data_IF_443908590187
#
_entry.id   IF_443908590187
#
_cell.length_a   1.000
_cell.length_b   1.000
_cell.length_c   1.000
_cell.angle_alpha   90.00
_cell.angle_beta   90.00
_cell.angle_gamma   90.00
#
_symmetry.space_group_name_H-M   'P 1'
#
loop_
_entity.id
_entity.type
_entity.pdbx_description
1 polymer ?
#
# COMPACT_ATOMS: atom_id res chain seq x y z
N UNK A 1 -9.34 52.81 0.27
CA UNK A 1 -9.68 51.81 -1.14
C UNK A 1 -9.20 50.25 -0.85
N UNK A 2 -10.23 49.10 -0.92
CA UNK A 2 -9.99 47.97 -0.31
C UNK A 2 -8.55 47.44 -0.23
N UNK A 3 -7.88 46.75 0.71
CA UNK A 3 -6.56 45.80 0.54
C UNK A 3 -6.98 44.74 1.76
N UNK A 4 -7.67 43.38 0.30
CA UNK A 4 -8.39 42.50 0.66
C UNK A 4 -7.22 41.62 1.46
N UNK A 5 -7.53 41.27 2.61
CA UNK A 5 -6.94 40.60 3.61
C UNK A 5 -6.57 38.91 3.16
N UNK A 6 -5.39 38.36 2.51
CA UNK A 6 -5.75 37.18 2.15
C UNK A 6 -5.02 36.72 3.77
N UNK A 7 -5.94 36.08 3.87
CA UNK A 7 -5.82 34.80 5.31
C UNK A 7 -5.37 33.98 4.48
N UNK A 8 -3.99 33.86 4.29
CA UNK A 8 -3.06 32.07 3.62
C UNK A 8 -3.65 31.48 5.16
N UNK A 9 -4.62 30.15 4.80
CA UNK A 9 -4.55 29.13 5.81
C UNK A 9 -3.37 28.93 6.21
N UNK A 10 -2.61 29.05 6.95
CA UNK A 10 -1.99 28.46 7.69
C UNK A 10 -2.24 27.21 8.32
N UNK A 11 -2.76 26.16 7.54
CA UNK A 11 -2.64 24.65 7.57
C UNK A 11 -1.69 23.91 8.04
N UNK A 12 -1.47 24.35 9.32
CA UNK A 12 -0.58 23.46 10.37
C UNK A 12 -0.21 22.14 10.24
N UNK A 13 0.36 21.73 9.11
CA UNK A 13 1.07 20.28 9.06
C UNK A 13 2.22 20.21 10.33
N UNK A 14 1.53 19.72 11.71
CA UNK A 14 2.06 19.01 12.64
C UNK A 14 2.54 17.85 12.37
N UNK A 15 3.49 17.84 11.18
CA UNK A 15 4.32 15.75 10.73
C UNK A 15 4.60 15.73 11.98
N UNK A 16 3.91 15.44 13.12
CA UNK A 16 3.91 14.47 14.63
C UNK A 16 4.23 12.94 13.65
N UNK A 17 5.81 13.10 13.29
CA UNK A 17 6.36 11.61 13.31
C UNK A 17 6.36 11.08 14.96
N UNK A 18 5.14 10.98 15.42
CA UNK A 18 4.87 9.74 16.56
C UNK A 18 4.50 8.27 16.02
N UNK A 19 5.02 7.82 15.90
CA UNK A 19 4.86 5.97 16.21
C UNK A 19 4.25 6.23 17.58
N UNK A 20 2.59 6.87 17.66
CA UNK A 20 1.60 6.40 19.03
C UNK A 20 1.92 4.90 18.35
N UNK A 21 2.09 4.15 19.63
CA UNK A 21 1.06 2.94 20.04
C UNK A 21 -0.14 3.32 20.15
N UNK A 22 -1.06 2.65 19.08
CA UNK A 22 -1.97 2.96 18.62
C UNK A 22 -2.97 1.51 19.23
N UNK A 23 -4.23 1.92 19.92
CA UNK A 23 -5.11 1.15 20.57
C UNK A 23 -5.37 0.29 19.42
N UNK A 24 -4.08 -0.51 18.95
CA UNK A 24 -4.75 -1.68 17.71
C UNK A 24 -5.27 -0.93 16.80
N UNK A 25 -4.58 0.30 16.50
CA UNK A 25 -5.59 1.01 15.76
C UNK A 25 -4.84 1.54 13.97
N UNK A 26 -4.98 1.38 13.13
CA UNK A 26 -4.32 1.60 11.85
C UNK A 26 -4.61 2.48 10.58
N UNK A 27 -3.84 3.00 10.08
CA UNK A 27 -4.29 4.75 9.76
C UNK A 27 -4.18 4.08 7.91
N UNK A 28 -5.61 4.82 8.04
CA UNK A 28 -6.28 4.60 6.33
C UNK A 28 -6.71 6.17 5.70
N UNK A 29 -6.24 5.78 4.57
CA UNK A 29 -6.27 7.55 4.22
C UNK A 29 -8.23 7.52 2.83
N UNK A 30 -9.27 7.60 3.65
CA UNK A 30 -9.94 7.69 2.49
C UNK A 30 -10.29 8.44 1.79
N UNK A 31 -9.72 8.46 0.45
CA UNK A 31 -9.35 9.40 -0.82
C UNK A 31 -10.49 9.73 -1.72
N UNK A 32 -10.70 11.02 -1.56
CA UNK A 32 -11.27 11.46 -3.02
C UNK A 32 -10.61 12.35 -4.01
N UNK A 33 -9.70 11.63 -5.19
CA UNK A 33 -8.52 12.03 -6.25
C UNK A 33 -9.89 13.01 -7.17
N UNK A 34 -11.26 12.82 -7.20
CA UNK A 34 -11.70 12.96 -8.18
C UNK A 34 -12.28 14.61 -8.30
N UNK A 35 -13.00 15.28 -9.64
CA UNK A 35 -13.68 16.61 -9.24
C UNK A 35 -14.86 16.52 -8.70
N UNK A 36 -15.62 15.34 -8.21
CA UNK A 36 -16.72 15.45 -7.87
C UNK A 36 -17.04 15.02 -6.45
N UNK A 37 -17.92 15.52 -5.85
CA UNK A 37 -18.28 14.58 -4.52
C UNK A 37 -18.63 13.70 -4.15
N UNK A 38 -18.23 12.71 -3.07
CA UNK A 38 -18.27 11.13 -3.43
C UNK A 38 -18.91 10.72 -2.14
N UNK A 39 -19.69 9.61 -2.06
CA UNK A 39 -20.27 9.25 -0.64
C UNK A 39 -19.96 8.15 -0.46
N UNK A 40 -19.64 7.80 1.13
CA UNK A 40 -18.91 5.99 0.90
C UNK A 40 -19.49 5.69 2.64
N UNK A 41 -19.95 4.88 3.08
CA UNK A 41 -20.15 4.75 4.37
C UNK A 41 -19.19 3.71 4.89
N UNK A 42 -18.64 3.85 6.26
CA UNK A 42 -17.54 2.76 6.98
C UNK A 42 -17.98 2.50 8.40
N UNK A 43 -18.33 1.43 8.93
CA UNK A 43 -18.54 1.07 9.89
C UNK A 43 -19.52 1.91 10.65
N UNK A 44 -20.82 2.15 9.53
CA UNK A 44 -21.81 2.89 9.82
C UNK A 44 -21.71 4.31 10.24
N UNK A 45 -20.37 5.01 9.75
CA UNK A 45 -20.10 6.41 9.68
C UNK A 45 -20.13 6.94 8.23
N UNK A 46 -20.82 7.98 7.85
CA UNK A 46 -21.42 8.08 6.75
C UNK A 46 -20.53 9.61 6.30
N UNK A 47 -19.25 9.40 5.60
CA UNK A 47 -18.35 10.15 4.93
C UNK A 47 -18.59 10.65 3.57
N UNK A 48 -18.32 12.38 3.49
CA UNK A 48 -18.89 12.89 2.57
C UNK A 48 -18.04 13.63 1.57
N UNK A 49 -16.77 13.70 1.12
CA UNK A 49 -15.77 13.73 0.75
C UNK A 49 -15.75 14.55 -0.74
N UNK A 50 -15.12 16.19 -0.15
CA UNK A 50 -15.09 16.94 -1.54
C UNK A 50 -13.88 16.57 -2.45
N UNK A 51 -14.16 17.25 -3.39
CA UNK A 51 -13.55 17.11 -4.59
C UNK A 51 -12.28 17.18 -4.21
N UNK A 52 -10.99 16.56 -4.92
CA UNK A 52 -9.53 16.74 -4.04
C UNK A 52 -9.30 16.77 -2.67
N UNK A 53 -9.90 15.83 -1.92
CA UNK A 53 -10.19 16.04 -0.60
C UNK A 53 -9.88 14.37 -0.02
N UNK A 54 -9.14 14.17 0.97
CA UNK A 54 -9.05 13.03 1.47
C UNK A 54 -9.72 12.97 3.51
N UNK A 55 -10.18 11.81 4.05
CA UNK A 55 -10.26 11.93 5.55
C UNK A 55 -9.34 10.76 6.07
N UNK A 56 -8.51 10.93 7.10
CA UNK A 56 -8.01 10.13 8.09
C UNK A 56 -8.53 9.03 8.49
N UNK A 57 -8.78 7.69 8.05
CA UNK A 57 -9.57 6.73 9.42
C UNK A 57 -8.69 6.21 10.26
N UNK A 58 -8.66 5.70 11.55
CA UNK A 58 -8.50 4.91 12.48
C UNK A 58 -8.74 3.78 12.85
N UNK A 59 -8.63 2.77 12.24
CA UNK A 59 -9.68 1.38 11.86
C UNK A 59 -8.90 0.34 12.69
N UNK A 60 -9.81 -0.12 13.32
CA UNK A 60 -9.25 -1.22 14.27
C UNK A 60 -8.51 -2.82 13.66
N UNK A 61 -7.97 -3.84 14.20
CA UNK A 61 -8.11 -4.67 13.55
C UNK A 61 -9.32 -5.86 13.90
N UNK A 62 -9.61 -6.31 12.84
CA UNK A 62 -11.08 -7.18 12.82
C UNK A 62 -11.54 -7.11 11.59
N UNK A 63 -12.98 -6.97 11.56
CA UNK A 63 -13.40 -7.17 10.14
C UNK A 63 -14.49 -5.64 10.20
N UNK A 64 -14.54 -5.09 8.60
CA UNK A 64 -15.39 -4.04 8.95
C UNK A 64 -16.22 -3.83 7.49
N UNK A 65 -16.57 -3.17 7.85
CA UNK A 65 -17.20 -2.96 6.01
C UNK A 65 -17.94 -1.36 5.34
N UNK A 66 -17.44 -1.61 4.68
CA UNK A 66 -17.81 -0.04 3.46
C UNK A 66 -19.03 -0.17 2.22
N UNK A 67 -19.76 0.36 2.13
CA UNK A 67 -21.22 0.62 1.30
C UNK A 67 -20.75 1.94 0.89
N UNK A 68 -20.84 1.56 -0.59
CA UNK A 68 -20.59 2.42 -1.84
C UNK A 68 -21.67 3.26 -2.35
N UNK A 69 -21.65 4.34 -3.09
CA UNK A 69 -23.16 5.31 -3.44
C UNK A 69 -23.92 4.59 -4.17
N UNK A 70 -23.62 3.22 -4.69
CA UNK A 70 -24.63 2.60 -5.59
C UNK A 70 -25.17 1.45 -4.94
N UNK A 71 -24.54 1.28 -3.42
CA UNK A 71 -25.49 0.22 -2.62
C UNK A 71 -24.37 -1.08 -2.12
N UNK A 72 -23.47 -1.06 -3.00
CA UNK A 72 -22.67 -2.48 -2.71
C UNK A 72 -22.02 -2.20 -1.75
N UNK A 73 -21.71 -3.17 -1.08
CA UNK A 73 -21.57 -3.34 0.18
C UNK A 73 -19.93 -4.17 0.26
N UNK A 74 -18.64 -3.94 0.38
CA UNK A 74 -17.51 -4.49 0.47
C UNK A 74 -17.59 -4.55 2.00
N UNK A 75 -17.00 -5.99 2.44
CA UNK A 75 -16.58 -6.44 3.68
C UNK A 75 -14.70 -6.97 3.87
N UNK A 76 -14.39 -6.24 4.39
CA UNK A 76 -12.92 -6.42 4.18
C UNK A 76 -12.21 -6.72 6.02
N UNK A 77 -11.25 -7.21 5.99
CA UNK A 77 -10.41 -7.73 7.13
C UNK A 77 -9.07 -6.88 7.58
N UNK A 78 -9.16 -6.11 8.53
CA UNK A 78 -7.71 -6.01 9.31
C UNK A 78 -6.94 -6.53 10.14
N UNK A 79 -5.49 -6.81 9.85
CA UNK A 79 -4.62 -7.48 10.50
C UNK A 79 -3.94 -6.77 11.78
N UNK A 80 -3.02 -7.54 12.55
CA UNK A 80 -2.48 -7.02 13.83
C UNK A 80 -1.45 -6.07 13.56
N UNK A 81 -0.90 -6.84 12.40
CA UNK A 81 0.39 -6.48 11.64
C UNK A 81 -0.07 -4.94 10.55
N UNK A 82 -0.94 -4.89 10.24
CA UNK A 82 -1.37 -3.80 9.22
C UNK A 82 -0.70 -2.24 9.22
N UNK A 83 0.30 -1.59 8.52
CA UNK A 83 0.76 -0.71 8.40
C UNK A 83 0.24 0.30 7.84
N UNK A 84 -1.70 -0.12 7.47
CA UNK A 84 -2.75 1.19 6.53
C UNK A 84 -2.66 0.72 5.41
N UNK A 85 -3.29 1.74 4.84
CA UNK A 85 -3.68 1.60 3.33
C UNK A 85 -4.48 2.78 2.73
N UNK A 86 -4.61 2.91 1.62
CA UNK A 86 -5.36 3.82 0.82
C UNK A 86 -6.96 3.28 0.78
N UNK A 87 -8.07 3.83 1.35
CA UNK A 87 -9.46 3.22 0.44
C UNK A 87 -9.83 4.39 -0.17
N UNK A 88 -9.48 3.63 -1.37
CA UNK A 88 -10.26 4.60 -2.74
C UNK A 88 -11.69 3.66 -3.44
N UNK A 89 -12.43 4.70 -3.59
CA UNK A 89 -14.06 4.70 -3.74
C UNK A 89 -14.24 4.62 -4.55
N UNK A 90 -13.07 5.53 -5.84
CA UNK A 90 -13.18 6.21 -6.56
C UNK A 90 -12.91 5.27 -8.30
N UNK A 91 -11.99 4.25 -7.53
CA UNK A 91 -10.98 3.18 -8.57
C UNK A 91 -9.93 4.03 -9.63
N UNK A 92 -9.80 4.98 -8.61
CA UNK A 92 -8.64 6.29 -9.26
C UNK A 92 -7.05 5.39 -9.32
N UNK A 93 -6.34 5.75 -10.06
CA UNK A 93 -5.35 5.42 -10.18
C UNK A 93 -4.08 6.04 -9.47
N UNK A 94 -3.28 5.08 -8.52
CA UNK A 94 -2.08 5.71 -7.95
C UNK A 94 -1.09 5.66 -8.29
N UNK A 95 0.23 6.20 -8.20
CA UNK A 95 1.72 5.86 -9.09
C UNK A 95 2.25 5.62 -7.66
N UNK A 96 3.42 4.48 -7.51
CA UNK A 96 4.58 4.55 -7.11
C UNK A 96 5.87 5.72 -7.70
N UNK A 97 6.51 6.22 -7.10
CA UNK A 97 7.77 6.58 -7.59
C UNK A 97 9.15 6.49 -6.41
N UNK A 98 10.12 6.64 -6.58
CA UNK A 98 11.65 6.28 -5.89
C UNK A 98 12.20 7.11 -5.89
N UNK A 99 12.74 7.34 -4.80
CA UNK A 99 13.68 8.46 -4.38
C UNK A 99 15.51 7.77 -3.87
N UNK A 100 16.12 8.28 -4.75
CA UNK A 100 17.30 7.92 -3.85
C UNK A 100 17.91 8.55 -3.18
N UNK A 101 18.29 8.60 -1.64
CA UNK A 101 18.82 8.74 -0.76
C UNK A 101 20.10 8.55 -0.98
N UNK A 102 21.09 9.38 -0.65
CA UNK A 102 22.55 9.09 -0.12
C UNK A 102 23.22 9.90 1.27
N UNK A 103 23.40 9.01 2.14
CA UNK A 103 24.09 9.55 3.04
C UNK A 103 25.42 10.95 2.93
N UNK A 104 25.64 11.93 3.37
CA UNK A 104 26.55 12.46 2.98
C UNK A 104 28.42 11.74 2.96
N UNK A 105 28.09 11.06 3.73
CA UNK A 105 29.59 10.61 4.16
C UNK A 105 30.07 9.30 3.29
N UNK A 106 29.44 8.99 2.22
CA UNK A 106 29.56 8.18 0.67
C UNK A 106 29.06 8.70 -0.55
N UNK A 107 30.08 8.75 -1.34
CA UNK A 107 29.81 9.01 -2.77
C UNK A 107 29.22 7.93 -3.56
N UNK A 108 28.26 7.48 -4.28
CA UNK A 108 27.43 6.57 -5.15
C UNK A 108 27.27 7.33 -6.62
N UNK A 109 27.82 6.54 -7.55
CA UNK A 109 27.76 6.70 -9.12
C UNK A 109 26.07 5.89 -9.19
N UNK A 110 25.03 6.75 -9.29
CA UNK A 110 23.80 6.30 -9.50
C UNK A 110 23.85 6.21 -11.08
N UNK A 111 23.27 5.17 -11.74
CA UNK A 111 22.86 4.34 -13.14
C UNK A 111 21.42 5.09 -13.25
N UNK A 112 20.97 6.47 -14.05
CA UNK A 112 19.51 6.27 -14.36
C UNK A 112 18.40 4.88 -14.79
N UNK A 113 17.86 4.86 -14.75
CA UNK A 113 16.54 4.05 -15.08
C UNK A 113 16.56 4.05 -16.93
N UNK A 114 16.74 2.88 -17.45
CA UNK A 114 16.15 3.20 -18.89
C UNK A 114 14.63 3.06 -18.90
N UNK A 115 14.18 4.02 -19.13
CA UNK A 115 12.39 4.38 -19.78
C UNK A 115 11.86 3.58 -18.55
N UNK A 116 11.95 3.98 -17.29
CA UNK A 116 10.51 3.13 -16.18
C UNK A 116 9.75 3.55 -16.19
N UNK A 117 8.56 2.92 -16.55
CA UNK A 117 7.30 2.85 -16.49
C UNK A 117 6.82 2.54 -14.94
N UNK A 118 6.46 3.67 -14.37
CA UNK A 118 6.11 3.67 -12.63
C UNK A 118 4.89 3.02 -12.26
N UNK A 119 5.42 2.23 -11.21
CA UNK A 119 4.01 1.12 -10.63
C UNK A 119 3.00 1.56 -10.99
N UNK A 120 1.72 1.52 -11.19
CA UNK A 120 0.57 1.96 -10.45
C UNK A 120 -0.46 1.03 -9.68
N UNK A 121 -1.48 1.75 -9.01
CA UNK A 121 -2.47 1.06 -8.11
C UNK A 121 -3.35 1.88 -8.39
N UNK A 122 -4.68 0.94 -8.46
CA UNK A 122 -6.47 0.84 -8.54
C UNK A 122 -7.45 0.41 -7.42
N UNK A 123 -6.90 -0.55 -6.84
CA UNK A 123 -7.85 -1.13 -5.89
C UNK A 123 -8.51 -0.71 -5.39
N UNK A 124 -9.75 -0.94 -4.72
CA UNK A 124 -10.63 -0.12 -3.77
C UNK A 124 -9.92 -0.29 -2.20
N UNK A 125 -9.15 -1.34 -1.62
CA UNK A 125 -7.97 -1.25 -0.77
C UNK A 125 -6.53 -0.59 -1.12
N UNK A 126 -5.83 -0.33 -1.20
CA UNK A 126 -4.58 -0.54 -1.75
C UNK A 126 -3.79 -0.41 0.02
N UNK A 127 -3.17 -1.75 0.16
CA UNK A 127 -2.88 -2.09 1.14
C UNK A 127 -1.05 -1.87 0.86
N UNK A 128 -0.41 -0.94 2.33
CA UNK A 128 0.76 -0.40 2.75
C UNK A 128 1.76 -1.42 2.92
N UNK A 129 0.87 -2.72 3.27
CA UNK A 129 1.90 -3.67 3.76
C UNK A 129 2.65 -4.45 2.61
N UNK A 130 1.49 -4.85 1.73
CA UNK A 130 2.15 -5.43 0.21
C UNK A 130 2.67 -4.48 -0.71
N UNK A 131 2.46 -3.16 -1.16
CA UNK A 131 3.24 -2.23 -1.63
C UNK A 131 4.46 -2.01 -0.94
N UNK A 132 4.16 -1.72 0.46
CA UNK A 132 5.37 -1.50 1.08
C UNK A 132 6.22 0.10 0.99
N UNK A 133 4.90 1.00 0.43
CA UNK A 133 5.45 2.45 0.66
C UNK A 133 5.71 2.73 2.05
N UNK A 134 6.87 4.24 1.31
CA UNK A 134 7.22 4.83 2.67
C UNK A 134 6.76 6.31 3.26
N UNK A 135 6.65 6.66 2.19
CA UNK A 135 5.70 8.00 1.99
C UNK A 135 4.53 8.20 1.77
N UNK A 136 3.39 8.37 2.57
CA UNK A 136 2.10 8.47 2.49
C UNK A 136 1.27 9.69 1.50
N UNK A 137 0.67 9.58 0.77
CA UNK A 137 -0.26 10.87 -0.25
C UNK A 137 -0.17 11.94 0.90
N UNK A 138 0.31 13.19 -0.29
CA UNK A 138 0.41 14.76 0.37
C UNK A 138 1.74 14.42 1.32
N UNK A 139 2.40 13.59 1.97
CA UNK A 139 3.49 13.75 2.38
C UNK A 139 4.99 13.97 1.73
N UNK A 140 5.53 14.86 1.86
CA UNK A 140 6.60 15.55 1.30
C UNK A 140 7.98 14.31 1.38
N UNK A 141 8.60 14.42 -0.17
CA UNK A 141 10.11 13.56 -0.11
C UNK A 141 11.15 15.23 0.11
N UNK A 142 11.81 15.01 0.69
CA UNK A 142 12.52 16.15 0.96
C UNK A 142 13.82 15.79 1.27
N UNK A 143 15.01 16.22 1.57
CA UNK A 143 16.44 15.71 2.12
C UNK A 143 16.57 15.79 3.30
N UNK A 144 15.36 17.01 3.97
CA UNK A 144 15.33 16.44 5.59
C UNK A 144 14.39 15.41 6.12
N UNK A 145 13.63 14.94 5.09
CA UNK A 145 12.55 13.95 5.65
C UNK A 145 13.29 12.87 5.69
N UNK A 146 14.20 12.41 4.29
CA UNK A 146 14.45 10.96 4.09
C UNK A 146 15.56 10.73 5.23
N UNK A 147 16.53 11.10 5.84
CA UNK A 147 17.36 10.86 6.88
C UNK A 147 16.20 10.19 8.14
N UNK A 148 15.22 11.20 8.13
CA UNK A 148 14.59 11.20 9.73
C UNK A 148 14.04 9.61 9.45
N UNK A 149 13.84 8.73 8.69
CA UNK A 149 13.28 7.60 8.38
C UNK A 149 14.11 6.21 8.30
N UNK A 150 15.18 6.58 8.56
CA UNK A 150 16.92 5.70 8.31
C UNK A 150 17.25 5.38 9.95
N UNK A 151 17.41 4.19 9.88
CA UNK A 151 18.53 3.87 10.81
C UNK A 151 19.69 4.76 10.66
N UNK A 152 20.38 5.45 12.17
CA UNK A 152 22.02 5.77 11.89
C UNK A 152 22.91 5.44 10.90
N UNK A 153 22.75 4.27 10.62
CA UNK A 153 24.12 3.25 10.03
C UNK A 153 23.35 3.07 8.41
N UNK A 154 22.35 3.40 7.58
CA UNK A 154 21.94 3.34 6.68
C UNK A 154 22.35 4.55 5.62
N UNK A 155 23.38 4.18 4.91
CA UNK A 155 24.22 5.26 4.17
C UNK A 155 23.35 5.42 2.44
N UNK A 156 23.03 4.31 1.93
CA UNK A 156 22.27 4.71 0.90
C UNK A 156 20.69 3.64 1.13
N UNK A 157 19.94 4.39 0.56
CA UNK A 157 18.39 4.31 0.41
C UNK A 157 17.49 4.45 -0.31
N UNK A 158 16.83 3.67 -1.15
CA UNK A 158 15.86 4.08 -2.40
C UNK A 158 14.24 4.01 -1.41
N UNK A 159 13.69 5.42 -1.18
CA UNK A 159 12.57 5.31 -0.67
C UNK A 159 11.62 5.24 -1.54
N UNK A 160 10.15 4.73 -1.15
CA UNK A 160 9.23 4.43 -1.66
C UNK A 160 8.16 5.85 -1.84
N UNK A 161 7.59 6.22 -2.51
CA UNK A 161 6.30 7.07 -2.32
C UNK A 161 5.06 7.11 -3.19
N UNK A 162 3.94 6.70 -2.40
CA UNK A 162 2.45 6.82 -3.40
C UNK A 162 2.14 8.40 -3.35
N UNK A 163 1.96 8.18 -4.92
CA UNK A 163 0.92 9.72 -4.97
C UNK A 163 -0.12 9.56 -5.30
N UNK A 164 -1.15 10.65 -5.02
CA UNK A 164 -2.34 10.93 -5.67
C UNK A 164 -2.29 11.14 -6.93
N UNK A 165 -3.23 11.14 -7.91
CA UNK A 165 -3.59 11.41 -9.03
C UNK A 165 -3.47 13.13 -9.07
N UNK A 166 -4.26 13.63 -7.78
CA UNK A 166 -3.93 14.95 -7.31
C UNK A 166 -3.02 15.77 -7.40
N UNK A 167 -1.60 14.81 -6.81
CA UNK A 167 -0.41 15.38 -6.38
C UNK A 167 0.61 15.58 -7.58
N UNK A 168 -0.20 14.82 -8.83
CA UNK A 168 0.90 14.86 -9.70
C UNK A 168 1.08 15.92 -10.52
N UNK A 169 1.80 17.02 -10.47
CA UNK A 169 1.81 17.96 -11.52
C UNK A 169 2.13 17.21 -13.01
N UNK A 170 1.95 17.84 -13.84
CA UNK A 170 2.32 18.34 -15.11
C UNK A 170 3.91 18.41 -15.41
N UNK A 171 4.86 17.94 -16.18
CA UNK A 171 6.25 18.27 -15.56
C UNK A 171 6.42 19.97 -16.40
N UNK A 172 6.64 21.31 -15.17
CA UNK A 172 6.93 22.08 -16.44
C UNK A 172 8.29 22.16 -17.03
N UNK A 173 8.46 21.96 -18.53
CA UNK A 173 9.49 21.95 -19.53
C UNK A 173 10.00 23.54 -19.55
N UNK A 174 9.48 24.23 -18.76
CA UNK A 174 10.34 25.80 -19.33
C UNK A 174 11.38 26.15 -18.22
N UNK A 175 11.24 25.35 -17.06
CA UNK A 175 12.47 25.76 -15.90
C UNK A 175 13.37 24.48 -15.91
N UNK A 176 14.55 24.51 -16.48
CA UNK A 176 15.72 23.31 -15.89
C UNK A 176 15.25 23.02 -15.23
N UNK A 177 15.04 21.20 -15.28
CA UNK A 177 14.94 20.09 -14.28
C UNK A 177 14.36 19.99 -12.88
N UNK A 178 12.84 20.61 -13.21
CA UNK A 178 11.88 20.09 -11.98
C UNK A 178 12.21 18.56 -11.60
N UNK A 179 12.59 18.12 -10.11
CA UNK A 179 12.97 16.99 -9.71
C UNK A 179 12.29 15.69 -10.97
N UNK A 180 13.38 15.01 -11.10
CA UNK A 180 13.11 14.17 -12.12
C UNK A 180 11.57 13.33 -12.39
N UNK A 181 10.83 13.62 -12.52
CA UNK A 181 9.44 13.47 -12.90
C UNK A 181 9.22 12.37 -13.94
N UNK A 182 9.45 11.25 -13.65
CA UNK A 182 9.25 10.16 -15.06
C UNK A 182 7.99 10.96 -15.16
N UNK A 183 7.54 11.01 -16.54
CA UNK A 183 6.43 11.45 -17.42
C UNK A 183 5.39 10.37 -16.84
N UNK A 184 4.31 11.32 -15.77
CA UNK A 184 3.56 10.33 -15.05
C UNK A 184 2.44 9.53 -16.38
N UNK A 185 1.98 9.38 -16.95
CA UNK A 185 0.86 9.23 -18.05
C UNK A 185 -0.36 9.41 -16.55
N UNK A 186 -1.00 10.24 -17.18
CA UNK A 186 -2.38 11.03 -16.00
C UNK A 186 -3.24 10.01 -16.12
N UNK A 187 -3.57 9.30 -15.10
CA UNK A 187 -4.19 8.16 -15.15
C UNK A 187 -5.68 8.29 -15.69
N UNK A 188 -6.27 6.98 -16.41
CA UNK A 188 -7.30 7.09 -17.28
C UNK A 188 -8.77 7.23 -16.40
N UNK A 189 -8.53 7.77 -15.49
CA UNK A 189 -9.86 8.04 -14.22
C UNK A 189 -11.17 8.48 -15.12
N UNK A 190 -12.12 7.80 -15.74
CA UNK A 190 -13.30 8.40 -15.66
C UNK A 190 -13.44 9.09 -14.50
N UNK A 191 -12.94 10.52 -14.58
CA UNK A 191 -13.52 11.52 -13.77
C UNK A 191 -15.14 12.06 -13.18
N UNK A 192 -16.13 11.36 -14.36
CA UNK A 192 -17.04 11.54 -15.01
C UNK A 192 -18.15 10.36 -14.34
N UNK A 193 -17.12 9.27 -14.07
CA UNK A 193 -18.28 8.10 -13.66
C UNK A 193 -17.16 7.58 -12.74
N UNK A 194 -16.89 7.86 -11.30
CA UNK A 194 -15.78 7.15 -11.06
C UNK A 194 -16.85 5.89 -9.84
N UNK A 195 -15.56 4.45 -10.28
CA UNK A 195 -16.51 3.40 -9.65
C UNK A 195 -14.87 2.80 -9.12
N UNK A 196 -15.49 2.48 -8.26
CA UNK A 196 -14.38 1.11 -7.19
C UNK A 196 -14.18 0.33 -8.10
N UNK A 197 -12.81 0.29 -8.17
CA UNK A 197 -11.93 -1.33 -8.66
C UNK A 197 -11.98 -2.69 -8.02
N UNK A 198 -13.27 -3.30 -7.95
CA UNK A 198 -13.33 -4.29 -6.46
C UNK A 198 -12.75 -5.64 -7.24
N UNK A 199 -11.87 -6.14 -6.85
CA UNK A 199 -11.32 -7.94 -6.74
C UNK A 199 -12.20 -8.75 -7.33
N UNK A 200 -11.90 -9.58 -7.78
CA UNK A 200 -12.55 -11.02 -8.05
C UNK A 200 -11.88 -11.76 -6.85
N UNK A 201 -12.62 -11.84 -5.73
CA UNK A 201 -12.36 -13.03 -5.06
C UNK A 201 -12.46 -14.66 -5.01
N UNK A 202 -11.26 -14.99 -5.82
CA UNK A 202 -10.81 -16.32 -5.99
C UNK A 202 -10.53 -17.47 -4.85
N UNK A 203 -11.28 -18.41 -4.70
CA UNK A 203 -10.87 -19.31 -3.80
C UNK A 203 -9.65 -20.69 -4.08
N UNK A 204 -8.88 -20.21 -4.80
CA UNK A 204 -8.04 -21.29 -5.49
C UNK A 204 -6.44 -21.05 -4.88
N UNK A 205 -5.87 -22.20 -4.12
CA UNK A 205 -4.26 -21.60 -4.33
C UNK A 205 -3.61 -22.66 -5.36
N UNK A 206 -2.90 -22.05 -5.92
CA UNK A 206 -1.75 -22.11 -6.64
C UNK A 206 -1.21 -23.16 -6.51
N UNK A 207 -1.20 -24.58 -6.24
CA UNK A 207 0.08 -25.70 -5.41
C UNK A 207 0.69 -26.11 -7.14
N UNK A 208 1.96 -25.68 -7.13
CA UNK A 208 2.95 -26.17 -7.83
C UNK A 208 2.83 -27.60 -7.66
N UNK A 209 2.81 -28.35 -8.91
CA UNK A 209 3.24 -29.85 -8.95
C UNK A 209 4.14 -30.17 -8.68
N UNK A 210 5.08 -30.83 -7.53
CA UNK A 210 6.44 -30.94 -7.47
C UNK A 210 6.52 -33.15 -6.95
N UNK A 211 7.33 -33.29 -7.30
CA UNK A 211 7.64 -34.84 -6.65
C UNK A 211 8.32 -35.01 -5.46
N UNK A 212 8.77 -33.84 -4.99
CA UNK A 212 9.79 -33.75 -3.78
C UNK A 212 8.61 -33.57 -2.81
N UNK A 213 8.12 -34.87 -1.87
CA UNK A 213 7.04 -34.47 -0.75
C UNK A 213 7.08 -33.76 0.38
N UNK A 214 8.96 -33.44 0.74
CA UNK A 214 9.11 -32.71 1.90
C UNK A 214 8.26 -31.41 1.38
N UNK A 215 9.17 -30.68 0.52
CA UNK A 215 8.37 -29.41 -0.45
C UNK A 215 7.03 -29.82 -0.93
N UNK A 216 6.54 -30.46 -1.16
CA UNK A 216 4.92 -30.58 -1.09
C UNK A 216 4.28 -30.18 0.35
N UNK A 217 4.83 -30.46 1.55
CA UNK A 217 4.65 -30.95 3.14
C UNK A 217 4.93 -29.21 3.25
N UNK A 218 5.59 -28.54 2.94
CA UNK A 218 5.89 -27.31 2.91
C UNK A 218 4.48 -26.25 3.08
N UNK A 219 4.27 -26.67 1.52
CA UNK A 219 3.33 -26.10 0.64
C UNK A 219 1.99 -25.55 1.55
N UNK A 220 1.46 -27.52 1.38
CA UNK A 220 0.56 -27.63 2.89
C UNK A 220 0.46 -26.99 3.89
N UNK A 221 1.68 -26.60 4.45
CA UNK A 221 1.62 -26.03 5.64
C UNK A 221 1.47 -24.58 5.50
N UNK A 222 2.18 -24.16 4.48
CA UNK A 222 1.90 -22.81 4.08
C UNK A 222 0.71 -21.98 4.38
N UNK A 223 0.01 -23.18 3.14
CA UNK A 223 -1.60 -23.03 2.62
C UNK A 223 -2.53 -22.95 4.20
N UNK A 224 -2.37 -23.72 4.81
CA UNK A 224 -2.97 -24.42 5.91
C UNK A 224 -2.69 -22.58 6.87
N UNK A 225 -1.38 -22.39 7.34
CA UNK A 225 -1.15 -21.14 8.19
C UNK A 225 -1.97 -20.02 7.47
N UNK A 226 -1.97 -19.56 5.82
CA UNK A 226 -3.18 -18.35 5.48
C UNK A 226 -4.54 -18.92 5.64
N UNK A 227 -4.92 -19.59 5.51
CA UNK A 227 -6.01 -20.12 6.31
C UNK A 227 -6.59 -19.67 7.72
N UNK A 228 -5.46 -19.96 8.57
CA UNK A 228 -5.64 -20.19 9.85
C UNK A 228 -5.35 -18.14 10.59
N UNK A 229 -4.00 -17.98 9.22
CA UNK A 229 -4.26 -16.63 9.67
C UNK A 229 -5.59 -15.85 9.38
N UNK A 230 -6.11 -15.91 8.36
CA UNK A 230 -7.23 -15.38 7.79
C UNK A 230 -8.98 -15.65 8.66
N UNK A 231 -8.70 -16.59 9.40
CA UNK A 231 -9.56 -16.96 10.23
C UNK A 231 -9.85 -16.00 11.75
N UNK A 232 -8.66 -15.86 12.29
CA UNK A 232 -8.10 -15.94 13.27
C UNK A 232 -8.52 -14.15 13.93
N UNK A 233 -9.30 -13.41 14.83
CA UNK A 233 -8.89 -12.03 15.43
C UNK A 233 -7.92 -11.60 16.31
N UNK A 234 -7.42 -13.15 17.33
CA UNK A 234 -6.48 -12.95 18.17
C UNK A 234 -5.19 -12.28 17.61
N UNK A 235 -4.67 -11.11 17.92
CA UNK A 235 -3.35 -10.76 17.68
C UNK A 235 -1.93 -11.47 18.18
N UNK A 236 -2.08 -12.31 19.04
CA UNK A 236 -0.60 -13.20 19.58
C UNK A 236 -0.93 -14.50 18.71
N UNK A 237 -2.04 -14.70 18.37
CA UNK A 237 -2.31 -16.35 17.50
C UNK A 237 -1.59 -15.59 15.96
N UNK A 238 -1.82 -14.32 15.70
CA UNK A 238 -1.72 -13.73 14.31
C UNK A 238 0.11 -13.86 14.13
N UNK A 239 0.60 -13.02 15.32
CA UNK A 239 1.77 -12.65 15.60
C UNK A 239 2.90 -14.65 15.54
N UNK A 240 2.16 -15.14 16.17
CA UNK A 240 2.54 -16.69 16.27
C UNK A 240 2.34 -17.54 14.66
N UNK A 241 1.58 -16.98 13.85
CA UNK A 241 1.33 -17.61 12.60
C UNK A 241 2.50 -17.05 11.86
N UNK A 242 2.31 -15.98 11.75
CA UNK A 242 3.60 -14.84 11.23
C UNK A 242 4.64 -15.59 11.16
N UNK A 243 5.42 -16.10 12.25
CA UNK A 243 6.74 -16.49 13.33
C UNK A 243 6.67 -17.50 12.58
N UNK A 244 5.97 -18.84 12.28
CA UNK A 244 5.90 -19.96 11.61
C UNK A 244 6.07 -20.25 10.09
N UNK A 245 5.62 -18.81 9.91
CA UNK A 245 5.64 -18.89 8.12
C UNK A 245 6.63 -18.50 7.84
N UNK A 246 7.22 -17.56 8.45
CA UNK A 246 8.87 -16.49 8.40
C UNK A 246 9.95 -18.09 8.44
N UNK A 247 9.41 -18.72 9.14
CA UNK A 247 10.28 -19.99 9.44
C UNK A 247 10.09 -21.32 8.65
N UNK A 248 9.43 -21.37 8.55
CA UNK A 248 8.97 -21.89 6.77
C UNK A 248 9.15 -21.46 5.36
N UNK A 249 9.24 -20.58 5.25
CA UNK A 249 9.44 -19.82 3.86
C UNK A 249 11.25 -19.96 3.97
N UNK A 250 11.84 -19.19 5.08
CA UNK A 250 13.66 -19.49 4.77
C UNK A 250 13.83 -20.89 4.86
N UNK A 251 13.35 -21.83 5.07
CA UNK A 251 13.61 -23.28 5.07
C UNK A 251 13.28 -23.43 3.74
N UNK A 252 12.28 -23.29 3.15
CA UNK A 252 11.82 -23.26 1.37
C UNK A 252 12.95 -22.93 0.74
N UNK A 253 13.35 -21.56 0.93
CA UNK A 253 14.61 -20.18 0.31
C UNK A 253 15.48 -20.74 0.33
N UNK A 254 16.38 -21.35 1.48
CA UNK A 254 17.62 -22.03 1.76
C UNK A 254 17.72 -23.61 1.17
N UNK A 255 16.74 -24.65 0.96
CA UNK A 255 16.64 -25.97 0.96
C UNK A 255 16.39 -25.92 -0.75
N UNK A 256 15.64 -25.50 -1.03
CA UNK A 256 14.55 -25.58 -2.25
C UNK A 256 14.69 -24.47 -2.99
N UNK A 257 15.90 -23.49 -3.11
CA UNK A 257 16.07 -22.33 -4.28
C UNK A 257 16.29 -22.77 -5.81
N UNK A 258 16.34 -24.47 -5.95
CA UNK A 258 16.64 -25.16 -7.26
C UNK A 258 14.99 -24.46 -8.26
N UNK A 259 13.95 -24.94 -7.40
CA UNK A 259 12.63 -24.55 -7.56
C UNK A 259 12.57 -23.17 -8.06
N UNK A 260 13.66 -22.08 -8.58
CA UNK A 260 13.40 -20.70 -9.02
C UNK A 260 12.34 -20.30 -9.71
N UNK A 261 10.97 -19.93 -9.45
CA UNK A 261 10.01 -18.92 -10.06
C UNK A 261 10.78 -17.85 -10.18
N UNK A 262 10.90 -17.25 -11.65
CA UNK A 262 11.51 -16.03 -11.40
C UNK A 262 11.62 -14.75 -10.68
N UNK A 263 12.64 -13.96 -10.14
CA UNK A 263 12.37 -12.32 -9.49
C UNK A 263 11.65 -11.86 -8.67
N UNK A 264 12.49 -11.32 -7.41
CA UNK A 264 13.91 -11.09 -7.00
C UNK A 264 13.72 -9.95 -5.36
N UNK A 265 14.50 -11.15 -4.67
CA UNK A 265 14.94 -10.75 -3.44
C UNK A 265 14.49 -11.17 -2.21
N UNK A 266 15.02 -12.06 -2.10
CA UNK A 266 14.49 -13.35 -0.86
C UNK A 266 13.58 -14.07 -1.71
N UNK A 267 13.12 -13.47 -2.83
CA UNK A 267 12.29 -13.53 -3.78
C UNK A 267 13.01 -13.99 -4.74
N UNK A 268 13.30 -14.99 -4.66
CA UNK A 268 13.89 -16.67 -5.72
C UNK A 268 12.42 -17.64 -5.54
N UNK A 269 12.05 -17.55 -4.39
CA UNK A 269 10.75 -18.31 -4.30
C UNK A 269 9.32 -17.69 -3.88
N UNK A 270 8.73 -16.97 -5.14
CA UNK A 270 7.78 -16.38 -5.51
C UNK A 270 6.61 -17.00 -4.54
N UNK A 271 6.57 -17.08 -3.58
CA UNK A 271 5.43 -17.47 -2.30
C UNK A 271 4.20 -16.99 -3.57
N UNK A 272 3.69 -15.56 -3.73
CA UNK A 272 2.59 -15.02 -4.41
C UNK A 272 2.42 -15.77 -5.74
N UNK A 273 3.33 -16.68 -6.22
CA UNK A 273 3.01 -17.67 -7.19
C UNK A 273 1.63 -18.77 -6.63
N UNK A 274 1.78 -19.09 -5.21
CA UNK A 274 0.78 -19.76 -4.46
C UNK A 274 -0.26 -18.90 -4.56
N UNK A 275 -0.93 -17.90 -4.67
CA UNK A 275 -1.89 -17.15 -4.42
C UNK A 275 -2.26 -17.56 -3.13
N UNK A 276 -1.42 -16.85 -2.20
CA UNK A 276 -1.39 -16.59 -0.74
C UNK A 276 -2.40 -15.84 -0.38
N UNK A 277 -3.18 -15.54 0.12
CA UNK A 277 -4.57 -14.38 0.18
C UNK A 277 -4.11 -13.33 1.66
N UNK A 278 -3.55 -13.64 2.27
CA UNK A 278 -3.55 -13.00 3.79
C UNK A 278 -2.39 -12.84 4.58
N UNK A 279 -1.23 -14.01 4.15
CA UNK A 279 -0.22 -13.64 5.01
C UNK A 279 1.52 -12.66 4.71
N UNK A 280 0.96 -12.32 3.45
CA UNK A 280 1.61 -10.88 3.23
C UNK A 280 0.69 -9.51 3.10
N UNK A 281 -0.48 -9.50 3.60
CA UNK A 281 -1.14 -8.61 3.49
C UNK A 281 -1.58 -7.93 4.90
N UNK A 282 -1.68 -6.64 5.02
CA UNK A 282 -2.26 -6.16 6.30
C UNK A 282 -3.95 -5.42 6.11
N UNK A 283 -4.69 -5.86 5.00
CA UNK A 283 -5.77 -6.12 4.97
C UNK A 283 -6.31 -6.75 4.06
N UNK A 284 -7.60 -7.47 3.80
CA UNK A 284 -7.98 -8.02 2.57
C UNK A 284 -9.30 -7.82 2.91
N UNK A 285 -10.41 -7.95 1.52
CA UNK A 285 -11.32 -8.00 0.84
C UNK A 285 -12.17 -9.14 1.20
N UNK A 286 -12.70 -9.74 1.82
CA UNK A 286 -13.39 -11.03 2.81
C UNK A 286 -15.17 -11.22 1.70
N UNK A 287 -15.84 -10.26 1.29
CA UNK A 287 -16.71 -10.57 0.88
C UNK A 287 -16.95 -8.99 -0.04
N UNK A 288 -17.98 -8.96 -1.36
CA UNK A 288 -18.58 -8.40 -1.98
C UNK A 288 -20.09 -8.55 -2.24
N UNK A 289 -20.56 -7.73 -1.59
CA UNK A 289 -22.29 -7.67 -2.31
C UNK A 289 -23.04 -6.67 -2.50
N UNK A 290 -23.27 -6.82 -3.93
CA UNK A 290 -24.26 -5.69 -5.07
C UNK A 290 -25.60 -5.74 -4.49
#
# INVERSE_FOLDING_TARGET
MKKILLLLLSVFFISNSLFAATDGKHIFYLDNPTNKNIKITVDSKVYNLKPKTYEVLNLKMGEHIAELSDGTKVYFKIFANSKGGIVNPTGATYTINYFRYQSPRISVDWREPEDAVLPTFNDFIIDKNYIAWEYDIFEEVTKESMPKKLPPNEDIHVFTKIYNPSEVKEPDYTEGKAIEVYSFKKSDIDMENPKANLPKIDSDYNIPNNDDKAFQNYIKQIIALDKAYMDTNDAKKQKKILQEYDKIAKIIWSNYSKYNIAQGSYDKVDLKALNLKSLDRGVIITEIKE
#
